data_IF_303903226441
#
_entry.id   IF_303903226441
#
_cell.length_a   1.000
_cell.length_b   1.000
_cell.length_c   1.000
_cell.angle_alpha   90.00
_cell.angle_beta   90.00
_cell.angle_gamma   90.00
#
_symmetry.space_group_name_H-M   'P 1'
#
loop_
_entity.id
_entity.type
_entity.pdbx_description
1 polymer ?
#
# COMPACT_ATOMS: atom_id res chain seq x y z
N UNK A 1 -25.03 -9.64 29.26
CA UNK A 1 -23.95 -10.01 28.91
C UNK A 1 -22.78 -8.92 29.16
N UNK A 2 -21.88 -9.32 29.96
CA UNK A 2 -21.02 -8.26 29.90
C UNK A 2 -19.16 -8.96 29.29
N UNK A 3 -18.95 -7.86 28.01
CA UNK A 3 -17.72 -8.13 27.40
C UNK A 3 -16.40 -8.21 28.84
N UNK A 4 -15.29 -9.40 28.75
CA UNK A 4 -14.60 -9.49 29.39
C UNK A 4 -13.39 -8.12 29.47
N UNK A 5 -13.49 -7.26 30.41
CA UNK A 5 -12.32 -6.01 30.57
C UNK A 5 -11.20 -6.84 31.50
N UNK A 6 -10.04 -7.25 30.20
CA UNK A 6 -8.37 -7.36 30.62
C UNK A 6 -7.98 -6.31 31.21
N UNK A 7 -7.98 -6.38 32.62
CA UNK A 7 -7.20 -5.15 33.47
C UNK A 7 -5.60 -5.76 33.16
N UNK A 8 -4.80 -5.40 32.49
CA UNK A 8 -3.16 -5.23 32.92
C UNK A 8 -2.95 -4.53 34.16
N UNK A 9 -2.80 -4.85 35.12
CA UNK A 9 -1.85 -4.88 36.15
C UNK A 9 -0.64 -5.38 36.24
N UNK A 10 0.70 -5.20 35.38
CA UNK A 10 2.09 -5.51 35.62
C UNK A 10 3.09 -5.44 34.53
N UNK A 11 3.66 -5.04 34.91
CA UNK A 11 5.26 -4.52 33.99
C UNK A 11 6.00 -5.77 33.49
N UNK A 12 5.02 -6.08 32.79
CA UNK A 12 5.22 -7.17 31.19
C UNK A 12 5.75 -6.89 30.25
N UNK A 13 7.04 -7.21 30.17
CA UNK A 13 7.63 -6.93 28.64
C UNK A 13 7.13 -6.52 27.68
N UNK A 14 7.20 -5.43 27.38
CA UNK A 14 6.53 -4.38 25.67
C UNK A 14 6.65 -5.64 24.34
N UNK A 15 7.40 -6.27 24.90
CA UNK A 15 8.52 -7.09 23.75
C UNK A 15 7.34 -8.79 23.82
N UNK A 16 6.30 -9.18 24.51
CA UNK A 16 5.29 -9.94 24.54
C UNK A 16 4.06 -9.60 23.91
N UNK A 17 3.39 -7.89 24.23
CA UNK A 17 2.32 -7.42 23.59
C UNK A 17 2.54 -7.16 21.93
N UNK A 18 3.92 -6.85 21.67
CA UNK A 18 4.32 -6.20 20.68
C UNK A 18 4.34 -7.76 19.47
N UNK A 19 4.50 -9.07 20.02
CA UNK A 19 4.83 -9.83 19.54
C UNK A 19 3.36 -10.83 19.77
N UNK A 20 2.80 -10.65 20.25
CA UNK A 20 1.28 -11.07 20.12
C UNK A 20 0.51 -10.35 19.12
N UNK A 21 0.87 -8.87 18.59
CA UNK A 21 0.16 -8.18 17.96
C UNK A 21 0.80 -7.97 16.84
N UNK A 22 1.85 -8.82 16.11
CA UNK A 22 2.70 -9.05 15.42
C UNK A 22 2.30 -10.31 14.39
N UNK A 23 1.48 -11.40 15.65
CA UNK A 23 1.01 -12.62 15.27
C UNK A 23 -0.66 -12.49 14.95
N UNK A 24 -0.91 -11.92 15.62
CA UNK A 24 -2.35 -11.58 14.77
C UNK A 24 -2.32 -10.43 14.49
N UNK A 25 -2.60 -10.01 13.17
CA UNK A 25 -2.73 -8.70 12.41
C UNK A 25 -3.91 -7.97 12.78
N UNK A 26 -3.54 -7.44 13.79
CA UNK A 26 -4.64 -6.66 14.28
C UNK A 26 -4.01 -5.07 14.12
N UNK A 27 -5.15 -4.78 13.15
CA UNK A 27 -5.03 -3.04 12.39
C UNK A 27 -5.06 -2.25 13.92
N UNK A 28 -4.34 -1.50 14.54
CA UNK A 28 -4.22 -0.81 15.88
C UNK A 28 -4.44 0.44 15.02
N UNK A 29 -5.37 1.04 15.00
CA UNK A 29 -5.94 2.36 14.80
C UNK A 29 -5.80 2.82 16.39
N UNK A 30 -5.01 3.56 16.40
CA UNK A 30 -4.71 4.57 17.70
C UNK A 30 -5.75 5.85 17.25
N UNK A 31 -6.51 6.33 17.74
CA UNK A 31 -6.84 7.51 17.82
C UNK A 31 -6.10 8.08 19.43
N UNK A 32 -5.54 8.74 19.33
CA UNK A 32 -4.87 9.11 20.00
C UNK A 32 -4.46 11.51 20.23
N UNK A 33 -5.55 12.10 20.77
CA UNK A 33 -5.72 13.22 21.09
C UNK A 33 -4.37 13.52 22.21
N UNK A 34 -3.61 14.14 21.91
CA UNK A 34 -2.15 14.24 22.23
C UNK A 34 -1.35 15.09 21.58
N UNK A 35 0.32 15.76 22.55
CA UNK A 35 0.42 16.73 21.58
C UNK A 35 1.36 16.55 20.75
N UNK A 36 1.04 16.85 19.45
CA UNK A 36 1.88 16.69 18.07
C UNK A 36 3.55 16.59 18.23
N UNK A 37 3.98 15.44 17.95
CA UNK A 37 5.16 14.86 17.86
C UNK A 37 5.61 15.04 16.45
N UNK A 38 5.96 15.93 15.93
CA UNK A 38 6.35 16.29 14.45
C UNK A 38 6.86 14.49 13.94
N UNK A 39 6.56 14.12 13.06
CA UNK A 39 6.83 13.05 12.16
C UNK A 39 8.05 13.29 11.50
N UNK A 40 8.60 14.29 11.52
CA UNK A 40 9.79 14.78 10.62
C UNK A 40 10.97 14.34 11.17
N UNK A 41 11.45 14.06 12.63
CA UNK A 41 12.70 13.28 13.17
C UNK A 41 13.07 11.92 12.98
N UNK A 42 12.10 11.55 11.86
CA UNK A 42 12.36 9.85 11.97
C UNK A 42 12.66 9.51 10.45
N UNK A 43 13.26 10.29 9.44
CA UNK A 43 13.35 10.12 8.60
C UNK A 43 12.21 8.92 7.22
N UNK A 44 11.12 9.29 8.26
CA UNK A 44 10.38 8.47 7.72
C UNK A 44 9.19 9.55 6.60
N UNK A 45 9.50 8.76 5.12
CA UNK A 45 8.69 9.71 4.26
C UNK A 45 6.96 9.32 4.59
N UNK A 46 6.10 9.69 5.37
CA UNK A 46 4.43 8.93 4.97
C UNK A 46 3.79 9.33 4.11
N UNK A 47 3.79 8.99 2.62
CA UNK A 47 3.30 9.44 1.76
C UNK A 47 1.57 8.74 2.17
N UNK A 48 1.77 7.87 2.98
CA UNK A 48 0.17 7.40 3.09
C UNK A 48 -0.91 8.00 4.48
N UNK A 49 -0.66 8.61 4.96
CA UNK A 49 -1.28 9.15 6.54
C UNK A 49 -2.07 10.27 6.17
N UNK A 50 -2.00 11.00 4.77
CA UNK A 50 -2.43 12.50 4.89
C UNK A 50 -3.43 12.53 3.71
N UNK A 51 -4.32 11.92 3.51
CA UNK A 51 -5.95 12.17 2.80
C UNK A 51 -6.65 12.04 3.83
N UNK A 52 -7.06 13.09 3.71
CA UNK A 52 -8.48 13.25 4.67
C UNK A 52 -9.58 12.83 3.77
N UNK A 53 -10.28 11.91 4.15
CA UNK A 53 -11.04 11.14 3.72
C UNK A 53 -12.46 11.72 3.45
N UNK A 54 -12.43 13.04 3.90
CA UNK A 54 -13.68 13.91 3.85
C UNK A 54 -14.10 14.82 2.80
N UNK A 55 -13.19 14.97 2.07
CA UNK A 55 -14.00 15.37 0.85
C UNK A 55 -13.28 14.71 -1.03
N UNK A 56 -13.24 13.44 -0.70
CA UNK A 56 -12.73 12.75 -1.79
C UNK A 56 -14.22 12.00 -3.04
N UNK A 57 -14.31 12.39 -4.48
CA UNK A 57 -15.83 11.88 -4.80
C UNK A 57 -15.33 10.14 -4.52
N UNK A 58 -15.68 9.34 -4.61
CA UNK A 58 -15.93 7.65 -5.10
C UNK A 58 -15.67 7.56 -6.28
N UNK A 59 -14.89 6.35 -6.71
CA UNK A 59 -14.77 6.37 -7.95
C UNK A 59 -15.04 4.39 -7.83
N UNK A 60 -16.06 3.93 -8.88
CA UNK A 60 -16.41 2.72 -9.01
C UNK A 60 -14.97 2.03 -9.44
N UNK A 61 -14.83 0.81 -9.19
CA UNK A 61 -13.57 -0.04 -9.37
C UNK A 61 -13.26 0.07 -10.77
N UNK A 62 -14.79 -0.38 -11.82
CA UNK A 62 -14.29 -0.08 -13.20
C UNK A 62 -13.97 1.15 -13.58
N UNK A 63 -13.93 2.29 -12.82
CA UNK A 63 -13.31 3.37 -13.48
C UNK A 63 -12.23 3.52 -12.97
N UNK A 64 -11.63 3.18 -11.63
CA UNK A 64 -10.59 2.99 -10.92
C UNK A 64 -9.18 2.41 -11.83
N UNK A 65 -9.79 1.09 -12.10
CA UNK A 65 -9.04 0.42 -13.32
C UNK A 65 -8.85 1.49 -14.47
N UNK A 66 -9.70 1.63 -15.03
CA UNK A 66 -9.32 2.67 -16.26
C UNK A 66 -8.23 3.65 -16.03
N UNK A 67 -8.91 4.48 -14.82
CA UNK A 67 -7.98 5.36 -14.21
C UNK A 67 -6.19 5.14 -14.29
N UNK A 68 -6.21 4.09 -13.40
CA UNK A 68 -4.26 2.90 -13.71
C UNK A 68 -3.93 2.28 -14.79
N UNK A 69 -4.57 1.94 -15.73
CA UNK A 69 -4.78 1.18 -16.83
C UNK A 69 -4.40 -0.14 -16.50
N UNK A 70 -5.31 -0.42 -15.38
CA UNK A 70 -5.45 -1.92 -15.01
C UNK A 70 -6.35 -2.45 -14.93
N UNK A 71 -6.47 -4.22 -14.98
CA UNK A 71 -7.97 -4.68 -15.43
C UNK A 71 -8.51 -4.68 -13.79
N UNK A 72 -10.05 -4.32 -14.04
CA UNK A 72 -11.24 -4.06 -12.78
C UNK A 72 -10.38 -5.37 -11.72
N UNK A 73 -10.02 -6.84 -12.21
CA UNK A 73 -10.23 -8.10 -11.06
C UNK A 73 -8.85 -7.65 -10.22
N UNK A 74 -7.70 -6.55 -10.31
CA UNK A 74 -6.64 -5.96 -9.66
C UNK A 74 -6.88 -5.20 -8.11
N UNK A 75 -8.10 -4.57 -8.58
CA UNK A 75 -8.42 -3.02 -7.66
C UNK A 75 -8.66 -3.97 -5.99
N UNK A 76 -9.51 -5.11 -6.35
CA UNK A 76 -9.84 -5.51 -4.86
C UNK A 76 -8.10 -5.95 -4.29
N UNK A 77 -7.10 -6.77 -4.86
CA UNK A 77 -5.75 -6.88 -4.68
C UNK A 77 -5.18 -5.33 -3.74
N UNK A 78 -4.97 -4.23 -4.70
CA UNK A 78 -4.66 -3.07 -4.49
C UNK A 78 -5.03 -2.55 -3.37
N UNK A 79 -6.79 -2.95 -2.75
CA UNK A 79 -7.15 -2.72 -1.74
C UNK A 79 -6.90 -3.44 -0.64
N UNK A 80 -6.82 -4.30 -0.81
CA UNK A 80 -5.62 -5.70 0.26
C UNK A 80 -4.66 -5.36 0.76
N UNK A 81 -3.60 -5.24 -0.09
CA UNK A 81 -2.57 -4.34 -0.41
C UNK A 81 -2.26 -3.11 0.30
N UNK A 82 -3.27 -2.37 0.51
CA UNK A 82 -3.15 -1.39 1.19
C UNK A 82 -2.60 -0.15 0.28
N UNK A 83 -2.30 -0.74 -1.26
CA UNK A 83 -1.44 0.48 -2.34
C UNK A 83 -2.94 1.50 -2.60
N UNK A 84 -3.97 1.13 -2.44
CA UNK A 84 -5.36 2.57 -2.70
C UNK A 84 -6.04 2.51 -1.38
N UNK A 85 -6.72 3.23 -1.28
CA UNK A 85 -7.61 3.53 -0.14
C UNK A 85 -9.30 2.66 -0.72
N UNK A 86 -10.17 2.35 0.26
CA UNK A 86 -11.77 2.59 -0.14
C UNK A 86 -12.18 4.00 -0.34
N UNK A 87 -13.04 3.81 -0.49
CA UNK A 87 -14.07 5.29 -0.11
C UNK A 87 -14.79 4.94 0.86
N UNK A 88 -15.21 5.88 2.08
CA UNK A 88 -16.17 5.77 3.28
C UNK A 88 -17.60 6.22 2.84
N UNK A 89 -17.72 7.01 1.64
CA UNK A 89 -18.99 7.07 1.04
C UNK A 89 -19.66 6.33 0.43
N UNK A 90 -19.18 5.71 -0.17
CA UNK A 90 -19.74 4.39 -1.48
C UNK A 90 -19.33 3.35 -1.43
N UNK A 91 -20.49 2.48 -1.07
CA UNK A 91 -20.23 1.01 -0.90
C UNK A 91 -19.25 0.74 -2.59
N UNK A 92 -18.27 -0.25 -2.36
CA UNK A 92 -18.04 -0.76 -3.38
C UNK A 92 -16.79 0.09 -4.34
N UNK A 93 -16.78 1.30 -3.68
CA UNK A 93 -15.76 2.07 -4.23
C UNK A 93 -14.27 2.59 -3.72
N UNK A 94 -13.17 3.20 -4.61
CA UNK A 94 -12.33 3.44 -4.10
C UNK A 94 -11.86 4.94 -4.30
N UNK A 95 -11.12 5.65 -3.05
CA UNK A 95 -10.75 6.74 -2.85
C UNK A 95 -9.60 7.99 -4.35
N UNK A 96 -10.41 8.12 -4.55
CA UNK A 96 -9.91 9.17 -5.88
C UNK A 96 -8.48 10.13 -5.30
N UNK A 97 -8.47 10.39 -4.22
CA UNK A 97 -7.19 10.79 -4.56
C UNK A 97 -5.75 9.83 -4.07
N UNK A 98 -6.38 8.76 -3.53
CA UNK A 98 -5.52 7.10 -3.05
C UNK A 98 -5.16 6.58 -4.60
N UNK A 99 -5.41 7.17 -5.58
CA UNK A 99 -5.93 6.47 -6.90
C UNK A 99 -4.57 7.22 -7.91
N UNK A 100 -4.71 8.57 -7.13
CA UNK A 100 -3.74 9.66 -8.34
C UNK A 100 -2.82 9.99 -7.31
N UNK A 101 -2.42 9.49 -6.21
CA UNK A 101 -0.91 8.59 -5.41
C UNK A 101 -0.29 7.86 -6.19
N UNK A 102 -1.41 6.72 -6.03
CA UNK A 102 -0.69 5.29 -6.53
C UNK A 102 0.08 5.23 -7.76
N UNK A 103 -0.82 6.19 -8.90
CA UNK A 103 -0.03 6.45 -10.53
C UNK A 103 1.47 6.90 -10.13
N UNK A 104 1.41 7.82 -9.32
CA UNK A 104 2.99 8.51 -9.03
C UNK A 104 3.82 7.53 -8.05
N UNK A 105 3.30 6.64 -7.21
CA UNK A 105 3.88 5.42 -6.33
C UNK A 105 4.39 4.17 -6.95
N UNK A 106 3.16 3.86 -7.38
CA UNK A 106 3.38 2.14 -7.75
C UNK A 106 3.27 2.32 -9.28
N UNK A 107 4.21 1.05 -10.23
CA UNK A 107 3.52 0.77 -11.71
C UNK A 107 3.94 -0.33 -11.58
N UNK A 108 3.92 -1.28 -12.96
CA UNK A 108 4.25 -2.82 -13.27
C UNK A 108 5.55 -2.58 -14.05
N UNK A 109 6.53 -3.21 -14.01
CA UNK A 109 7.72 -3.21 -15.03
C UNK A 109 7.78 -2.83 -16.24
N UNK A 110 6.34 -3.34 -16.69
CA UNK A 110 6.03 -3.16 -18.22
C UNK A 110 5.60 -1.61 -18.29
N UNK A 111 4.91 -1.04 -17.54
CA UNK A 111 4.62 -0.49 -17.84
C UNK A 111 6.03 0.81 -17.59
N UNK A 112 6.78 1.02 -16.57
CA UNK A 112 7.98 1.53 -16.25
C UNK A 112 8.91 1.46 -17.48
N UNK A 113 9.25 0.20 -18.49
CA UNK A 113 10.40 0.09 -19.23
C UNK A 113 9.69 0.56 -20.70
N UNK A 114 8.53 0.63 -20.56
CA UNK A 114 8.12 1.41 -21.85
C UNK A 114 8.34 3.18 -21.62
N UNK A 115 7.87 3.47 -20.41
CA UNK A 115 7.73 4.68 -20.07
C UNK A 115 9.55 5.31 -20.80
N UNK A 116 10.31 4.53 -20.25
CA UNK A 116 11.68 4.34 -19.86
C UNK A 116 12.77 4.17 -21.16
N UNK A 117 11.54 3.85 -22.30
CA UNK A 117 12.56 3.20 -23.79
C UNK A 117 14.20 1.92 -22.92
N UNK A 118 12.88 1.02 -22.08
CA UNK A 118 13.57 0.47 -21.63
C UNK A 118 13.46 -1.60 -22.02
N UNK A 119 14.32 -2.59 -21.74
CA UNK A 119 13.63 -3.59 -21.37
C UNK A 119 13.18 -4.28 -20.01
N UNK A 120 11.83 -4.74 -20.56
CA UNK A 120 10.82 -5.21 -18.98
C UNK A 120 11.88 -6.44 -18.51
N UNK A 121 12.44 -7.28 -19.56
CA UNK A 121 13.69 -8.39 -18.87
C UNK A 121 14.89 -8.16 -18.71
N UNK A 122 15.30 -7.20 -18.97
CA UNK A 122 16.84 -6.52 -18.19
C UNK A 122 15.92 -5.85 -17.12
N UNK A 123 15.23 -5.33 -16.68
CA UNK A 123 14.98 -4.52 -15.18
C UNK A 123 14.66 -5.84 -14.25
N UNK A 124 13.69 -6.75 -14.46
CA UNK A 124 13.37 -7.78 -13.66
C UNK A 124 14.42 -8.48 -13.05
N UNK A 125 15.62 -9.28 -14.13
CA UNK A 125 16.71 -9.84 -13.58
C UNK A 125 17.64 -8.66 -12.83
N UNK A 126 17.54 -7.58 -12.88
CA UNK A 126 18.33 -6.67 -12.11
C UNK A 126 18.08 -6.46 -10.61
N UNK A 127 16.28 -6.02 -10.84
CA UNK A 127 15.72 -6.73 -9.75
C UNK A 127 15.50 -7.82 -8.76
N UNK A 128 15.72 -9.01 -9.48
CA UNK A 128 16.34 -10.15 -8.69
C UNK A 128 17.39 -9.88 -7.93
N UNK A 129 18.11 -9.79 -9.18
CA UNK A 129 20.13 -9.45 -8.71
C UNK A 129 20.16 -8.35 -7.10
N UNK A 130 19.08 -7.48 -7.36
CA UNK A 130 19.16 -6.59 -6.11
C UNK A 130 18.07 -7.23 -4.82
N UNK A 131 17.87 -8.67 -5.17
CA UNK A 131 16.82 -8.96 -4.45
C UNK A 131 15.57 -8.17 -3.47
N UNK A 132 14.98 -7.23 -4.62
CA UNK A 132 13.94 -6.59 -4.43
C UNK A 132 12.81 -6.96 -5.09
N UNK A 133 12.02 -7.11 -4.00
CA UNK A 133 10.69 -7.93 -4.22
C UNK A 133 9.34 -7.00 -4.76
N UNK A 134 8.00 -7.68 -5.34
CA UNK A 134 7.15 -6.69 -5.59
C UNK A 134 6.16 -6.86 -4.35
N UNK A 135 5.87 -5.52 -4.69
CA UNK A 135 4.56 -5.05 -3.26
C UNK A 135 3.27 -5.77 -3.55
N UNK A 136 3.13 -6.19 -4.68
CA UNK A 136 1.84 -7.49 -5.16
C UNK A 136 2.48 -8.05 -5.62
N UNK A 137 2.86 -9.63 -5.51
CA UNK A 137 3.41 -10.47 -6.63
C UNK A 137 2.54 -10.84 -8.01
N UNK A 138 2.79 -11.87 -8.72
CA UNK A 138 1.80 -11.62 -9.93
C UNK A 138 1.69 -12.86 -9.55
N UNK A 139 0.01 -12.85 -10.30
CA UNK A 139 -0.36 -13.83 -9.76
C UNK A 139 -1.04 -14.68 -11.65
N UNK A 140 -1.12 -15.43 -12.19
CA UNK A 140 -1.12 -15.36 -13.39
C UNK A 140 -2.64 -16.04 -13.54
N UNK A 141 -3.12 -17.02 -12.54
CA UNK A 141 -4.37 -17.60 -12.45
C UNK A 141 -5.49 -16.25 -12.16
N UNK A 142 -4.94 -15.43 -11.36
CA UNK A 142 -6.17 -13.89 -11.29
C UNK A 142 -5.25 -12.87 -12.39
N UNK A 143 -4.88 -13.66 -13.82
CA UNK A 143 -4.01 -12.26 -14.39
C UNK A 143 -4.18 -11.26 -13.65
N UNK A 144 -3.05 -10.91 -13.11
CA UNK A 144 -2.45 -10.02 -12.41
C UNK A 144 -1.05 -9.71 -12.59
N UNK A 145 -0.51 -9.01 -12.59
CA UNK A 145 0.77 -8.59 -13.24
C UNK A 145 1.66 -7.96 -12.04
N UNK A 146 3.09 -8.26 -11.62
CA UNK A 146 3.63 -7.53 -9.92
C UNK A 146 3.50 -6.48 -10.46
N UNK A 147 3.68 -5.71 -9.21
CA UNK A 147 2.96 -4.19 -8.45
C UNK A 147 4.40 -3.82 -8.08
N UNK A 148 5.16 -3.04 -8.62
CA UNK A 148 6.69 -2.67 -7.64
C UNK A 148 6.43 -0.67 -7.24
N UNK A 149 7.32 -0.63 -6.76
CA UNK A 149 7.59 1.05 -6.51
C UNK A 149 8.29 1.67 -7.47
N UNK A 150 7.90 2.59 -7.43
CA UNK A 150 8.12 3.53 -9.04
C UNK A 150 9.92 3.60 -8.46
N UNK A 151 10.22 3.95 -7.26
CA UNK A 151 11.21 4.49 -6.76
C UNK A 151 12.53 2.99 -7.03
N UNK A 152 11.56 1.65 -6.63
CA UNK A 152 12.45 0.67 -6.77
C UNK A 152 12.88 0.43 -8.03
N UNK A 153 12.61 0.55 -9.13
CA UNK A 153 12.65 0.42 -10.44
C UNK A 153 13.49 1.54 -11.31
N UNK A 154 13.39 2.56 -10.59
CA UNK A 154 13.88 3.82 -11.09
C UNK A 154 15.74 3.42 -10.04
N UNK A 155 16.01 3.08 -9.03
CA UNK A 155 17.43 2.60 -9.03
C UNK A 155 17.88 1.52 -9.39
N UNK A 156 17.43 0.22 -9.83
CA UNK A 156 17.72 -0.52 -10.74
C UNK A 156 18.36 -0.42 -11.98
N UNK A 157 17.12 0.99 -12.18
CA UNK A 157 17.33 0.80 -14.01
C UNK A 157 18.80 2.24 -14.22
N UNK A 158 19.30 2.68 -13.14
CA UNK A 158 20.41 3.91 -13.35
C UNK A 158 21.76 3.06 -12.52
N UNK A 159 21.76 1.75 -12.09
CA UNK A 159 22.83 0.94 -12.13
C UNK A 159 22.80 0.08 -13.21
#
# INVERSE_FOLDING_TARGET
QALPTLQTRGRGSLLRVLQAALCQRVTLFRTTSGPAVSLHDFGMIPIAGLIDDNNGTGVSVREAARRIGMQPRVIPVLLASNCIKPSNRERFSVCAASLAIFTNTYCTIRSFARERGSSSAGIQRRLVSAGIEPVVPSSSAAGISAIWLRGDLASVWQS
#
